data_IF_543779720729
#
_entry.id   IF_543779720729
#
_cell.length_a   1.000
_cell.length_b   1.000
_cell.length_c   1.000
_cell.angle_alpha   90.00
_cell.angle_beta   90.00
_cell.angle_gamma   90.00
#
_symmetry.space_group_name_H-M   'P 1'
#
loop_
_entity.id
_entity.type
_entity.pdbx_description
1 polymer ?
#
# COMPACT_ATOMS: atom_id res chain seq x y z
N UNK A 1 0.48 -13.85 -27.01
CA UNK A 1 0.79 -13.38 -25.53
C UNK A 1 2.38 -12.61 -26.44
N UNK A 2 2.72 -11.49 -26.62
CA UNK A 2 3.88 -11.20 -27.44
C UNK A 2 5.14 -11.00 -26.60
N UNK A 3 5.96 -11.41 -27.37
CA UNK A 3 7.70 -11.79 -26.59
C UNK A 3 8.07 -10.35 -25.20
N UNK A 4 7.28 -9.44 -25.63
CA UNK A 4 7.89 -8.48 -24.58
C UNK A 4 6.79 -9.05 -23.40
N UNK A 5 5.84 -9.59 -23.49
CA UNK A 5 5.10 -9.31 -22.07
C UNK A 5 6.13 -10.63 -21.26
N UNK A 6 6.53 -11.75 -21.94
CA UNK A 6 7.28 -12.37 -21.22
C UNK A 6 8.84 -12.14 -20.91
N UNK A 7 9.47 -11.38 -21.71
CA UNK A 7 10.68 -10.43 -21.55
C UNK A 7 10.63 -9.92 -19.83
N UNK A 8 9.87 -8.90 -19.72
CA UNK A 8 9.17 -8.25 -18.82
C UNK A 8 8.95 -9.08 -17.47
N UNK A 9 8.30 -10.16 -17.40
CA UNK A 9 8.25 -11.08 -16.32
C UNK A 9 9.36 -11.97 -16.20
N UNK A 10 10.15 -12.27 -16.36
CA UNK A 10 11.12 -12.84 -16.33
C UNK A 10 12.46 -12.03 -16.52
N UNK A 11 12.58 -10.66 -16.54
CA UNK A 11 13.76 -9.50 -15.84
C UNK A 11 12.61 -9.46 -14.69
N UNK A 12 11.65 -9.39 -14.25
CA UNK A 12 11.10 -9.31 -13.06
C UNK A 12 11.13 -9.88 -12.05
N UNK A 13 11.39 -11.18 -12.05
CA UNK A 13 11.57 -12.61 -11.70
C UNK A 13 12.84 -12.70 -11.29
N UNK A 14 14.07 -12.47 -12.19
CA UNK A 14 15.36 -12.55 -11.82
C UNK A 14 16.10 -11.65 -10.75
N UNK A 15 15.04 -9.95 -11.32
CA UNK A 15 15.12 -9.09 -10.05
C UNK A 15 14.69 -9.55 -8.13
N UNK A 16 13.80 -10.00 -8.23
CA UNK A 16 13.08 -10.42 -6.98
C UNK A 16 13.81 -11.85 -6.21
N UNK A 17 14.45 -12.80 -7.71
CA UNK A 17 15.50 -14.12 -6.83
C UNK A 17 16.66 -13.08 -6.35
N UNK A 18 17.13 -11.99 -6.95
CA UNK A 18 18.41 -11.75 -6.76
C UNK A 18 18.27 -10.64 -5.63
N UNK A 19 17.19 -9.96 -5.20
CA UNK A 19 16.61 -9.23 -4.48
C UNK A 19 15.63 -9.57 -2.91
N UNK A 20 15.68 -11.06 -3.24
CA UNK A 20 15.41 -11.76 -2.32
C UNK A 20 15.66 -11.47 -1.16
N UNK A 21 17.04 -11.09 -0.71
CA UNK A 21 16.96 -11.10 0.82
C UNK A 21 16.99 -10.05 1.27
N UNK A 22 17.13 -8.80 0.01
CA UNK A 22 16.46 -7.17 0.52
C UNK A 22 15.23 -7.35 0.48
N UNK A 23 14.31 -7.73 -0.03
CA UNK A 23 12.89 -7.89 -0.02
C UNK A 23 12.11 -8.23 1.30
N UNK A 24 13.04 -9.34 1.92
CA UNK A 24 12.80 -10.37 2.81
C UNK A 24 13.00 -9.55 4.02
N UNK A 25 14.05 -8.68 4.22
CA UNK A 25 14.53 -7.58 5.05
C UNK A 25 13.39 -6.40 5.28
N UNK A 26 12.76 -5.73 3.85
CA UNK A 26 12.60 -5.07 4.25
C UNK A 26 10.77 -4.94 4.22
N UNK A 27 10.22 -6.47 4.51
CA UNK A 27 8.94 -6.62 4.97
C UNK A 27 8.98 -7.16 6.74
N UNK A 28 10.21 -7.33 7.71
CA UNK A 28 10.50 -7.50 8.83
C UNK A 28 10.78 -5.90 9.21
N UNK A 29 10.95 -4.92 8.61
CA UNK A 29 10.56 -3.38 9.22
C UNK A 29 9.20 -3.12 9.69
N UNK A 30 9.16 -1.85 10.86
CA UNK A 30 8.52 -1.58 11.33
C UNK A 30 7.71 -0.27 9.91
N UNK A 31 6.23 0.19 10.07
CA UNK A 31 5.92 1.50 9.54
C UNK A 31 7.14 1.93 9.76
N UNK A 32 7.61 2.64 10.83
CA UNK A 32 8.16 4.05 10.94
C UNK A 32 9.96 3.66 10.40
N UNK A 33 10.25 2.76 10.39
CA UNK A 33 11.60 2.16 9.84
C UNK A 33 11.49 2.50 7.35
N UNK A 34 10.29 2.20 7.63
CA UNK A 34 9.83 1.65 6.22
C UNK A 34 9.53 2.85 5.23
N UNK A 35 9.07 4.20 6.23
CA UNK A 35 9.07 5.96 5.84
C UNK A 35 10.22 5.92 5.79
N UNK A 36 11.25 5.66 6.67
CA UNK A 36 12.68 6.37 6.61
C UNK A 36 13.34 6.01 5.50
N UNK A 37 13.57 4.79 4.88
CA UNK A 37 14.12 3.92 4.22
C UNK A 37 13.60 4.24 2.83
N UNK A 38 12.33 4.58 2.82
CA UNK A 38 11.71 5.23 1.62
C UNK A 38 12.00 6.49 1.32
N UNK A 39 12.14 7.78 2.12
CA UNK A 39 12.94 8.92 2.15
C UNK A 39 14.28 8.60 1.79
N UNK A 40 15.01 7.66 2.32
CA UNK A 40 16.69 7.85 2.12
C UNK A 40 16.60 7.21 -0.17
N UNK A 41 15.66 6.25 -0.20
CA UNK A 41 15.74 6.22 -1.56
C UNK A 41 15.09 7.03 -2.24
N UNK A 42 14.34 7.84 -1.88
CA UNK A 42 14.20 9.01 -3.03
C UNK A 42 15.17 10.17 -2.92
N UNK A 43 15.57 10.23 -2.01
CA UNK A 43 16.96 11.44 -1.83
C UNK A 43 18.30 10.52 -2.92
N UNK A 44 18.32 9.02 -2.80
CA UNK A 44 19.33 8.61 -3.51
C UNK A 44 18.84 8.72 -4.95
N UNK A 45 17.82 8.31 -5.23
CA UNK A 45 16.85 8.70 -7.06
C UNK A 45 17.58 9.99 -6.96
N UNK A 46 16.73 11.35 -6.51
CA UNK A 46 17.46 12.60 -7.08
C UNK A 46 18.79 12.64 -7.04
N UNK A 47 19.72 12.36 -6.38
CA UNK A 47 20.80 12.04 -6.39
C UNK A 47 21.59 11.65 -8.15
N UNK A 48 20.93 10.48 -8.21
CA UNK A 48 21.25 9.66 -9.38
C UNK A 48 20.71 10.13 -10.65
N UNK A 49 19.49 11.28 -10.28
CA UNK A 49 19.19 12.27 -11.29
C UNK A 49 20.32 13.17 -12.10
N UNK A 50 20.36 14.03 -10.90
CA UNK A 50 21.54 14.95 -10.90
C UNK A 50 22.99 14.92 -11.18
N UNK A 51 23.53 13.25 -10.77
CA UNK A 51 24.69 13.14 -11.30
C UNK A 51 24.58 12.47 -12.97
N UNK A 52 23.36 12.39 -13.21
CA UNK A 52 23.31 12.29 -14.69
C UNK A 52 22.57 12.65 -15.63
N UNK A 53 22.15 14.71 -15.23
CA UNK A 53 21.49 15.15 -15.70
C UNK A 53 21.43 15.12 -17.20
N UNK A 54 22.83 15.25 -17.99
CA UNK A 54 23.61 15.56 -19.21
C UNK A 54 22.50 14.11 -20.23
N UNK A 55 22.81 12.82 -19.16
CA UNK A 55 22.20 11.73 -19.96
C UNK A 55 20.77 11.50 -20.12
N UNK A 56 20.21 12.47 -18.81
CA UNK A 56 18.92 12.35 -18.78
C UNK A 56 17.84 13.02 -19.95
N UNK A 57 18.85 13.77 -20.91
CA UNK A 57 18.31 14.45 -22.42
C UNK A 57 17.45 13.69 -23.43
N UNK A 58 17.79 12.29 -23.04
CA UNK A 58 16.42 11.17 -23.54
C UNK A 58 15.23 11.26 -22.62
N UNK A 59 13.98 12.14 -23.56
CA UNK A 59 12.82 11.76 -22.99
C UNK A 59 12.38 10.13 -22.17
N UNK A 60 12.74 9.73 -23.04
CA UNK A 60 12.66 7.80 -22.23
C UNK A 60 12.97 7.77 -20.36
N UNK A 61 13.92 7.90 -20.57
CA UNK A 61 15.01 7.93 -19.19
C UNK A 61 14.70 8.95 -18.50
N UNK A 62 14.25 10.64 -18.57
CA UNK A 62 13.25 11.43 -18.39
C UNK A 62 12.27 10.92 -17.20
N UNK A 63 11.32 10.59 -18.32
CA UNK A 63 9.84 9.98 -18.36
C UNK A 63 9.48 8.61 -17.15
N UNK A 64 10.84 7.78 -17.41
CA UNK A 64 10.59 6.56 -16.31
C UNK A 64 11.54 7.04 -15.43
N UNK A 65 12.00 8.59 -15.05
CA UNK A 65 12.63 8.81 -13.75
C UNK A 65 11.56 9.50 -12.95
N UNK A 66 10.66 10.35 -13.68
CA UNK A 66 9.75 10.87 -12.98
C UNK A 66 8.44 10.03 -12.43
N UNK A 67 8.34 8.75 -13.59
CA UNK A 67 7.15 7.92 -12.83
C UNK A 67 7.94 7.31 -11.62
N UNK A 68 8.85 7.05 -11.56
CA UNK A 68 9.55 6.44 -10.16
C UNK A 68 9.76 7.17 -8.97
N UNK A 69 9.65 9.00 -9.30
CA UNK A 69 9.58 9.99 -8.48
C UNK A 69 7.94 9.80 -7.90
N UNK A 70 7.43 9.75 -8.52
CA UNK A 70 6.01 10.09 -8.39
C UNK A 70 5.19 8.73 -7.56
N UNK A 71 5.76 7.63 -7.74
CA UNK A 71 5.33 6.08 -7.47
C UNK A 71 6.06 6.34 -5.58
N UNK A 72 7.68 6.77 -5.70
CA UNK A 72 7.97 6.82 -4.00
C UNK A 72 6.91 7.86 -3.55
N UNK A 73 6.74 8.86 -3.74
CA UNK A 73 5.47 10.21 -3.06
C UNK A 73 4.26 9.27 -2.48
N UNK A 74 3.35 8.85 -3.74
CA UNK A 74 2.75 8.13 -3.45
C UNK A 74 2.10 6.82 -2.18
N UNK A 75 3.73 6.28 -1.61
CA UNK A 75 3.87 5.41 -0.85
C UNK A 75 4.35 5.96 0.25
N UNK A 76 5.34 7.15 0.50
CA UNK A 76 5.35 7.97 1.51
C UNK A 76 3.87 8.95 2.01
N UNK A 77 2.80 8.79 0.88
CA UNK A 77 2.00 9.32 1.43
C UNK A 77 0.57 8.34 2.01
N UNK A 78 0.96 6.87 1.76
CA UNK A 78 0.07 5.44 1.56
C UNK A 78 0.95 5.30 3.29
N UNK A 79 1.98 5.19 3.58
CA UNK A 79 2.47 4.86 5.06
C UNK A 79 2.18 6.06 5.88
N UNK A 80 2.26 7.18 5.98
CA UNK A 80 1.67 8.31 6.62
C UNK A 80 0.21 7.74 7.33
N UNK A 81 -0.71 7.94 5.92
CA UNK A 81 -2.05 7.94 6.48
C UNK A 81 -2.55 6.88 5.84
N UNK A 82 -2.86 6.63 4.64
CA UNK A 82 -3.00 5.12 3.79
C UNK A 82 -3.62 4.22 5.10
N UNK A 83 -2.83 3.90 5.98
CA UNK A 83 -2.59 2.25 6.90
C UNK A 83 -3.59 3.34 8.03
N UNK A 84 -3.25 4.71 8.79
CA UNK A 84 -4.14 4.74 9.51
C UNK A 84 -5.71 4.87 9.04
N UNK A 85 -6.00 5.67 7.64
CA UNK A 85 -7.17 5.52 7.29
C UNK A 85 -7.92 4.02 7.12
N UNK A 86 -7.29 3.11 6.56
CA UNK A 86 -8.02 1.97 6.43
C UNK A 86 -8.43 1.56 7.83
N UNK A 87 -7.33 1.21 9.11
CA UNK A 87 -7.52 0.99 10.37
C UNK A 87 -9.42 1.89 10.83
N UNK A 88 -9.29 3.26 10.45
CA UNK A 88 -10.66 4.03 10.63
C UNK A 88 -11.53 3.02 9.76
N UNK A 89 -11.48 2.57 9.06
CA UNK A 89 -12.58 1.85 8.31
C UNK A 89 -13.01 0.88 8.93
N UNK A 90 -11.75 0.12 9.87
CA UNK A 90 -11.77 -1.31 10.24
C UNK A 90 -12.86 -1.12 11.65
N UNK A 91 -12.54 0.00 11.88
CA UNK A 91 -12.93 0.37 13.37
C UNK A 91 -14.55 1.01 13.45
N UNK A 92 -15.01 1.48 12.45
CA UNK A 92 -16.32 2.15 11.53
C UNK A 92 -16.89 0.94 11.42
N UNK A 93 -16.43 -0.17 10.71
CA UNK A 93 -17.57 -1.41 10.25
C UNK A 93 -17.59 -2.08 11.75
N UNK A 94 -16.72 -2.38 12.55
CA UNK A 94 -16.56 -3.02 14.13
C UNK A 94 -17.93 -1.76 14.74
N UNK A 95 -18.06 -0.93 14.94
CA UNK A 95 -19.36 -0.02 15.62
C UNK A 95 -20.75 -0.53 14.54
N UNK A 96 -20.62 -0.60 13.58
CA UNK A 96 -22.08 -0.80 12.58
C UNK A 96 -22.11 -2.34 13.28
N UNK A 97 -21.36 -2.88 13.23
CA UNK A 97 -21.57 -4.92 13.25
C UNK A 97 -22.35 -4.76 15.13
N UNK A 98 -21.52 -4.08 16.13
CA UNK A 98 -22.03 -3.77 17.09
C UNK A 98 -23.32 -3.20 17.00
N UNK A 99 -24.09 -2.45 16.35
CA UNK A 99 -25.43 -1.65 16.50
C UNK A 99 -26.13 -2.48 15.56
N UNK A 100 -26.08 -3.44 15.17
CA UNK A 100 -26.46 -4.33 14.01
C UNK A 100 -27.26 -5.90 15.25
N UNK A 101 -26.37 -6.50 15.90
CA UNK A 101 -26.14 -6.44 16.66
C UNK A 101 -27.28 -6.41 18.04
N UNK A 102 -27.40 -4.99 18.25
CA UNK A 102 -28.31 -4.38 19.46
C UNK A 102 -29.50 -4.31 18.68
N UNK A 103 -29.65 -4.09 17.61
CA UNK A 103 -30.47 -4.02 16.89
C UNK A 103 -31.64 -5.14 16.90
N UNK A 104 -31.10 -6.45 16.36
CA UNK A 104 -31.63 -7.84 16.60
C UNK A 104 -31.63 -7.88 17.71
N UNK A 105 -30.89 -8.14 18.97
CA UNK A 105 -31.37 -7.77 20.44
C UNK A 105 -32.69 -7.08 20.89
N UNK A 106 -32.87 -6.05 20.44
CA UNK A 106 -34.35 -5.08 20.35
C UNK A 106 -35.31 -5.76 19.68
N UNK A 107 -35.20 -6.47 18.68
CA UNK A 107 -36.45 -6.74 17.81
C UNK A 107 -36.60 -8.36 18.16
N UNK A 108 -35.67 -9.18 18.63
CA UNK A 108 -35.93 -10.44 19.28
C UNK A 108 -36.57 -10.43 21.07
N UNK A 109 -36.71 -8.97 21.55
CA UNK A 109 -36.84 -8.89 22.62
C UNK A 109 -38.34 -8.21 22.80
N UNK A 110 -38.90 -7.51 21.40
CA UNK A 110 -40.33 -7.45 21.09
C UNK A 110 -41.07 -8.05 20.76
N UNK A 111 -40.48 -9.20 19.92
CA UNK A 111 -41.05 -10.36 18.76
C UNK A 111 -41.19 -11.61 20.03
N UNK A 112 -40.45 -11.67 21.53
CA UNK A 112 -41.45 -12.09 22.56
C UNK A 112 -41.95 -11.60 23.34
N UNK A 113 -42.18 -10.52 23.57
CA UNK A 113 -43.76 -9.46 24.18
C UNK A 113 -44.97 -10.18 23.08
N UNK A 114 -44.60 -10.43 22.16
CA UNK A 114 -46.19 -10.66 21.25
C UNK A 114 -46.15 -11.91 21.31
N UNK A 115 -46.00 -12.91 22.03
CA UNK A 115 -45.77 -14.02 22.10
C UNK A 115 -45.82 -14.30 23.61
N UNK A 116 -47.26 -13.57 24.60
CA UNK A 116 -47.75 -13.86 25.62
C UNK A 116 -49.22 -14.30 25.53
N UNK A 117 -49.52 -15.23 25.52
CA UNK A 117 -51.10 -15.33 25.17
C UNK A 117 -51.38 -14.76 26.85
N UNK A 118 -52.67 -14.11 26.66
CA UNK A 118 -53.79 -14.01 28.11
C UNK A 118 -55.03 -14.32 27.17
#
# INVERSE_FOLDING_TARGET
>A
MTEEKSYKTFVETEYYKKKKPTVDALKKLSVDELCDHIKAYKEYMLALVMDHEDQLLDNRLQTQTEKQLRTLAELESFLSEGITNALVHVMLDEDVILHLIEKVKKDQTLGACCKTPF
#
